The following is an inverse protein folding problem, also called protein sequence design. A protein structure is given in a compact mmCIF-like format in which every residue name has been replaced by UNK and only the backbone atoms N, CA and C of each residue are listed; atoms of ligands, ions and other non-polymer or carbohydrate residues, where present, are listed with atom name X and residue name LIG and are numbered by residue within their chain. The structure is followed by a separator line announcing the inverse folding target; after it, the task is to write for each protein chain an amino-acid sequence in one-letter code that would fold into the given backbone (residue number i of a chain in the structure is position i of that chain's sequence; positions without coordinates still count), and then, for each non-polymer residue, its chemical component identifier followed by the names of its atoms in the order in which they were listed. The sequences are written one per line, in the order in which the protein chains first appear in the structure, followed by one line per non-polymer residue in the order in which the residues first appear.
data_IF_231514312827
#
_entry.id   IF_231514312827
#
_cell.length_a   1.000
_cell.length_b   1.000
_cell.length_c   1.000
_cell.angle_alpha   90.00
_cell.angle_beta   90.00
_cell.angle_gamma   90.00
#
_symmetry.space_group_name_H-M   'P 1'
#
loop_
_entity.id
_entity.type
_entity.pdbx_description
1 polymer ?
#
# COMPACT_ATOMS: atom_id res chain seq x y z
N UNK A 1 4.26 54.45 -1.14
CA UNK A 1 3.14 54.11 -2.47
C UNK A 1 3.69 52.50 -2.89
N UNK A 2 3.58 51.56 -2.12
CA UNK A 2 4.02 50.40 -2.70
C UNK A 2 2.75 49.31 -3.43
N UNK A 3 3.52 49.15 -4.81
CA UNK A 3 2.65 48.45 -5.62
C UNK A 3 2.31 47.04 -5.20
N UNK A 4 1.17 46.92 -4.70
CA UNK A 4 0.61 45.34 -4.40
C UNK A 4 0.76 44.74 -5.92
N UNK A 5 1.30 44.08 -6.52
CA UNK A 5 1.44 43.07 -7.33
C UNK A 5 0.06 42.26 -7.02
N UNK A 6 -1.02 42.25 -8.27
CA UNK A 6 -2.06 41.61 -8.30
C UNK A 6 -1.50 40.12 -8.64
N UNK A 7 -1.20 39.50 -7.78
CA UNK A 7 -1.26 38.40 -8.14
C UNK A 7 -2.21 37.26 -8.90
N UNK A 8 -2.55 37.23 -10.14
CA UNK A 8 -3.15 36.64 -11.17
C UNK A 8 -4.08 35.46 -10.21
N UNK A 9 -5.15 35.00 -10.09
CA UNK A 9 -5.71 34.29 -9.33
C UNK A 9 -5.44 32.94 -10.33
N UNK A 10 -5.10 31.88 -10.20
CA UNK A 10 -5.21 30.70 -11.29
C UNK A 10 -6.50 30.36 -11.31
N UNK A 11 -6.39 29.84 -12.82
CA UNK A 11 -7.70 29.42 -12.71
C UNK A 11 -8.49 28.54 -12.06
N UNK A 12 -9.49 28.72 -11.65
CA UNK A 12 -10.23 27.30 -10.42
C UNK A 12 -11.14 26.94 -11.61
N UNK A 13 -10.63 25.58 -11.67
CA UNK A 13 -11.13 24.59 -12.13
C UNK A 13 -12.15 24.23 -11.45
N UNK A 14 -13.30 24.48 -11.45
CA UNK A 14 -14.72 23.65 -10.11
C UNK A 14 -14.27 24.01 -8.88
N UNK A 15 -14.52 23.39 -8.15
CA UNK A 15 -14.75 24.20 -6.90
C UNK A 15 -13.71 23.18 -5.68
N UNK A 16 -12.64 23.38 -4.84
CA UNK A 16 -11.89 22.79 -4.03
C UNK A 16 -12.46 22.27 -2.66
N UNK A 17 -13.80 22.90 -2.01
CA UNK A 17 -14.35 22.33 -1.54
C UNK A 17 -15.50 21.98 -2.02
N UNK A 18 -16.05 20.97 -1.94
CA UNK A 18 -17.41 20.73 -2.64
C UNK A 18 -19.07 20.92 -1.82
N UNK A 19 -18.50 21.16 -0.49
CA UNK A 19 -19.81 22.02 0.51
C UNK A 19 -20.00 23.18 -0.30
N UNK A 20 -19.15 24.18 -1.26
CA UNK A 20 -19.53 25.08 -2.11
C UNK A 20 -20.36 24.68 -3.06
N UNK A 21 -20.63 23.94 -3.45
CA UNK A 21 -21.81 23.16 -4.44
C UNK A 21 -23.14 24.07 -3.87
N UNK A 22 -23.37 24.96 -5.23
CA UNK A 22 -25.04 25.61 -4.74
C UNK A 22 -25.99 24.04 -4.57
N UNK A 23 -25.76 22.89 -4.80
CA UNK A 23 -26.31 21.69 -4.81
C UNK A 23 -25.92 20.71 -5.17
N UNK A 24 -25.69 19.84 -3.39
CA UNK A 24 -25.22 18.65 -3.87
C UNK A 24 -26.10 17.80 -3.85
N UNK A 25 -25.86 17.19 -5.31
CA UNK A 25 -26.40 16.31 -5.35
C UNK A 25 -25.41 15.11 -6.49
N UNK A 26 -25.48 13.88 -6.66
CA UNK A 26 -24.44 13.01 -7.03
C UNK A 26 -24.36 13.60 -8.50
N UNK A 27 -25.07 14.35 -9.53
CA UNK A 27 -24.53 14.72 -10.03
C UNK A 27 -23.20 15.67 -10.46
N UNK A 28 -23.65 16.65 -9.55
CA UNK A 28 -23.40 17.78 -9.39
C UNK A 28 -21.83 17.69 -8.75
N UNK A 29 -21.81 16.78 -8.15
CA UNK A 29 -20.54 16.01 -7.38
C UNK A 29 -19.39 15.69 -8.66
N UNK A 30 -20.14 14.68 -9.08
CA UNK A 30 -19.55 13.74 -9.99
C UNK A 30 -18.85 15.13 -11.00
N UNK A 31 -19.85 15.95 -11.71
CA UNK A 31 -19.26 17.01 -12.58
C UNK A 31 -18.03 18.36 -12.43
N UNK A 32 -18.25 18.76 -10.98
CA UNK A 32 -16.79 18.89 -10.10
C UNK A 32 -15.41 17.94 -10.15
N UNK A 33 -15.43 16.73 -9.88
CA UNK A 33 -14.51 16.12 -9.81
C UNK A 33 -13.85 15.79 -11.27
N UNK A 34 -15.08 15.29 -12.29
CA UNK A 34 -14.44 14.91 -13.55
C UNK A 34 -13.59 16.44 -14.06
N UNK A 35 -14.69 17.41 -14.17
CA UNK A 35 -13.66 19.08 -14.56
C UNK A 35 -12.46 18.92 -13.91
N UNK A 36 -12.02 18.81 -12.59
CA UNK A 36 -11.04 18.87 -11.92
C UNK A 36 -9.85 17.55 -12.22
N UNK A 37 -10.78 16.30 -12.30
CA UNK A 37 -9.46 15.53 -12.77
C UNK A 37 -8.95 15.71 -14.11
N UNK A 38 -9.75 16.67 -14.98
CA UNK A 38 -9.70 16.80 -16.67
C UNK A 38 -7.99 17.38 -16.39
N UNK A 39 -8.25 17.69 -15.91
CA UNK A 39 -6.99 19.68 -15.32
C UNK A 39 -6.35 18.93 -14.26
N UNK A 40 -5.64 17.86 -14.26
CA UNK A 40 -5.11 17.00 -13.16
C UNK A 40 -4.84 17.54 -11.89
N UNK A 41 -6.27 18.16 -11.20
CA UNK A 41 -6.56 18.02 -9.79
C UNK A 41 -7.06 16.76 -9.42
N UNK A 42 -6.46 16.18 -8.43
CA UNK A 42 -6.83 14.84 -7.79
C UNK A 42 -7.26 15.04 -6.60
N UNK A 43 -7.21 16.49 -5.58
CA UNK A 43 -7.51 16.45 -4.35
C UNK A 43 -8.41 17.30 -4.38
N UNK A 44 -9.73 17.00 -3.27
CA UNK A 44 -11.22 17.75 -3.18
C UNK A 44 -11.56 17.91 -1.50
N UNK A 45 -11.79 18.90 -1.16
CA UNK A 45 -12.35 18.93 -0.05
C UNK A 45 -14.33 18.18 -0.11
N UNK A 46 -14.59 17.96 1.16
CA UNK A 46 -15.78 17.80 1.71
C UNK A 46 -15.52 18.54 3.30
N UNK A 47 -15.55 19.20 3.54
CA UNK A 47 -15.65 20.23 4.57
C UNK A 47 -14.16 19.23 5.38
N UNK A 48 -13.92 18.81 6.41
CA UNK A 48 -12.43 18.36 6.91
C UNK A 48 -12.20 16.93 5.58
N UNK A 49 -12.80 16.65 5.19
CA UNK A 49 -12.66 15.17 4.45
C UNK A 49 -11.91 15.44 3.30
N UNK A 50 -11.19 15.02 2.91
CA UNK A 50 -9.87 14.94 1.70
C UNK A 50 -10.55 13.57 0.92
N UNK A 51 -11.09 13.82 -0.44
CA UNK A 51 -11.40 13.22 -1.24
C UNK A 51 -9.72 12.77 -2.69
N UNK A 52 -9.80 11.88 -2.50
CA UNK A 52 -8.32 11.63 -3.71
C UNK A 52 -9.02 10.85 -4.68
N UNK A 53 -8.74 11.03 -5.80
CA UNK A 53 -9.19 10.13 -7.29
C UNK A 53 -8.26 10.00 -7.93
N UNK A 54 -7.81 8.57 -7.79
CA UNK A 54 -6.66 8.19 -8.31
C UNK A 54 -6.35 8.43 -10.15
N UNK A 55 -5.03 8.88 -10.23
CA UNK A 55 -5.28 9.58 -11.61
C UNK A 55 -4.48 8.35 -12.41
N UNK A 56 -4.01 7.09 -12.35
CA UNK A 56 -3.42 6.24 -12.75
C UNK A 56 -2.02 6.83 -13.18
N UNK A 57 -1.54 7.76 -13.02
CA UNK A 57 0.02 7.84 -13.52
C UNK A 57 0.46 8.85 -12.06
N UNK A 58 1.76 9.30 -12.65
CA UNK A 58 2.52 10.17 -11.29
C UNK A 58 3.10 11.33 -11.51
N UNK A 59 2.83 12.29 -10.56
CA UNK A 59 2.87 14.07 -10.34
C UNK A 59 4.19 14.32 -9.33
N UNK A 60 5.28 13.67 -10.23
CA UNK A 60 6.72 13.98 -9.60
C UNK A 60 6.98 15.60 -8.55
N UNK A 61 6.27 16.73 -9.34
CA UNK A 61 6.12 17.66 -9.09
C UNK A 61 4.63 17.88 -7.51
N UNK A 62 4.26 16.98 -7.21
CA UNK A 62 3.14 17.25 -6.06
C UNK A 62 3.55 16.50 -5.15
N UNK A 63 4.92 15.99 -5.01
CA UNK A 63 5.10 15.07 -3.69
C UNK A 63 6.49 15.32 -3.65
N UNK A 64 7.25 16.41 -4.05
CA UNK A 64 8.49 16.63 -3.84
C UNK A 64 9.12 17.42 -2.48
N UNK A 65 10.44 17.40 -1.90
CA UNK A 65 10.42 18.64 -1.00
C UNK A 65 9.68 19.85 -0.96
N UNK A 66 9.94 20.23 -2.05
CA UNK A 66 9.42 21.98 -1.93
C UNK A 66 7.82 22.08 -1.47
N UNK A 67 7.17 20.93 -2.11
CA UNK A 67 5.80 20.55 -2.22
C UNK A 67 5.35 20.61 -0.47
N UNK A 68 6.04 19.62 0.17
CA UNK A 68 6.14 19.76 1.42
C UNK A 68 6.60 20.73 2.32
N UNK A 69 7.78 21.42 2.06
CA UNK A 69 7.35 22.98 2.60
C UNK A 69 6.14 23.72 1.98
N UNK A 70 5.82 23.83 1.21
CA UNK A 70 4.59 24.65 0.95
C UNK A 70 3.07 24.67 1.69
N UNK A 71 3.11 23.32 2.68
CA UNK A 71 1.89 22.77 3.37
C UNK A 71 2.73 23.08 4.57
N UNK A 72 3.81 23.04 5.19
CA UNK A 72 4.55 23.12 6.26
C UNK A 72 4.24 23.84 7.20
N UNK A 73 3.18 24.24 8.78
CA UNK A 73 2.56 24.82 9.23
C UNK A 73 1.70 26.12 8.69
N UNK A 74 1.05 25.78 7.23
CA UNK A 74 -0.25 26.58 6.83
C UNK A 74 -1.65 25.40 7.51
N UNK A 75 -2.62 26.48 7.77
CA UNK A 75 -3.85 25.83 7.86
C UNK A 75 -4.37 24.95 6.45
N UNK A 76 -5.12 24.11 6.94
CA UNK A 76 -5.80 23.14 5.94
C UNK A 76 -6.51 24.35 4.65
N UNK A 77 -7.52 25.52 5.46
CA UNK A 77 -8.46 26.20 4.70
C UNK A 77 -7.62 27.07 3.88
N UNK A 78 -6.05 27.56 4.01
CA UNK A 78 -5.40 28.39 3.63
C UNK A 78 -4.60 27.47 1.97
N UNK A 79 -4.38 26.56 1.89
CA UNK A 79 -4.07 25.56 1.25
C UNK A 79 -4.72 24.90 0.18
N UNK A 80 -4.58 24.69 -1.28
CA UNK A 80 -5.61 23.58 -2.16
C UNK A 80 -5.77 22.25 -1.03
N UNK A 81 -6.83 21.68 -1.78
CA UNK A 81 -6.86 19.97 -1.31
C UNK A 81 -5.51 19.21 -1.60
N UNK A 82 -4.61 18.64 -0.37
CA UNK A 82 -3.79 17.89 -1.23
C UNK A 82 -3.73 17.27 0.57
N UNK A 83 -2.97 15.79 0.20
CA UNK A 83 -2.54 14.99 1.19
C UNK A 83 -2.04 15.26 2.58
N UNK A 84 -0.90 16.46 2.01
CA UNK A 84 0.54 16.84 2.98
C UNK A 84 -0.66 17.83 3.59
N UNK A 85 -1.43 18.27 3.14
CA UNK A 85 -2.30 19.46 4.18
C UNK A 85 -3.22 18.33 5.74
N UNK A 86 -3.63 17.58 4.95
CA UNK A 86 -3.81 16.22 6.11
C UNK A 86 -2.89 16.12 7.28
N UNK A 87 -1.52 15.67 6.57
CA UNK A 87 -0.12 15.33 7.70
C UNK A 87 -0.43 16.44 8.05
N UNK A 88 -0.10 18.10 8.13
CA UNK A 88 0.13 19.16 8.58
C UNK A 88 -0.85 19.54 9.80
N UNK A 89 -2.11 19.35 9.75
CA UNK A 89 -2.78 19.18 10.54
C UNK A 89 -3.10 18.51 11.97
N UNK A 90 -2.58 17.31 11.16
CA UNK A 90 -2.41 16.04 11.91
C UNK A 90 -1.44 16.12 13.13
N UNK A 91 -0.41 16.07 12.46
CA UNK A 91 0.81 16.61 13.19
C UNK A 91 0.81 18.56 14.22
N UNK A 92 -0.09 18.87 13.43
CA UNK A 92 -0.17 20.29 14.41
C UNK A 92 -0.92 20.47 15.55
N UNK A 93 -2.35 19.40 15.57
CA UNK A 93 -2.64 19.55 16.38
C UNK A 93 -2.44 18.12 17.41
N UNK A 94 -1.53 16.82 17.00
CA UNK A 94 -0.43 16.40 17.85
C UNK A 94 -0.46 17.13 19.10
N UNK A 95 1.00 18.19 18.56
CA UNK A 95 1.80 18.85 19.11
C UNK A 95 1.10 19.96 19.74
N UNK A 96 0.02 20.89 19.71
CA UNK A 96 -0.87 21.71 20.06
C UNK A 96 -1.79 21.20 21.42
N UNK A 97 -2.35 20.04 21.05
CA UNK A 97 -3.46 19.73 21.52
C UNK A 97 -2.71 18.62 22.55
N UNK A 98 -1.78 18.11 22.07
CA UNK A 98 -0.94 16.81 23.07
C UNK A 98 -2.26 15.87 22.74
N UNK A 99 -2.67 15.72 22.10
CA UNK A 99 -4.41 14.60 21.68
C UNK A 99 -3.52 13.95 20.58
N UNK A 100 -3.83 12.13 20.88
CA UNK A 100 -3.56 11.03 19.35
C UNK A 100 -4.77 11.61 18.41
N UNK A 101 -4.23 11.32 17.07
CA UNK A 101 -4.32 11.94 15.91
C UNK A 101 -4.54 10.63 15.64
N UNK A 102 -5.84 10.47 14.57
CA UNK A 102 -6.07 8.85 13.52
C UNK A 102 -6.29 9.45 12.18
N UNK A 103 -5.74 9.17 11.16
CA UNK A 103 -6.11 9.47 9.88
C UNK A 103 -6.77 8.03 9.44
N UNK A 104 -7.92 8.22 8.65
CA UNK A 104 -8.42 6.87 8.43
C UNK A 104 -8.68 7.08 6.97
N UNK A 105 -8.33 6.11 6.07
CA UNK A 105 -7.96 6.00 4.89
C UNK A 105 -8.85 5.22 4.47
N UNK A 106 -9.97 5.42 3.46
CA UNK A 106 -10.94 4.48 2.91
C UNK A 106 -11.50 4.38 2.02
N UNK A 107 -11.41 3.17 0.68
CA UNK A 107 -11.76 3.21 -0.89
C UNK A 107 -11.93 1.96 -1.60
N UNK A 108 -12.44 1.66 -2.63
CA UNK A 108 -12.57 0.57 -3.17
C UNK A 108 -10.85 -0.15 -3.52
N UNK A 109 -10.89 -1.03 -3.79
CA UNK A 109 -9.44 -1.56 -4.38
C UNK A 109 -8.76 -0.78 -5.96
N UNK A 110 -7.30 0.02 -5.74
CA UNK A 110 -6.63 0.21 -6.36
C UNK A 110 -7.13 1.85 -6.54
N UNK A 111 -8.01 2.29 -5.44
CA UNK A 111 -8.29 3.81 -4.87
C UNK A 111 -7.23 4.70 -5.17
N UNK A 112 -5.59 3.81 -4.76
CA UNK A 112 -4.77 4.59 -3.81
C UNK A 112 -4.55 5.01 -2.29
N UNK A 113 -5.74 3.90 -2.07
CA UNK A 113 -5.01 4.08 -0.13
C UNK A 113 -3.83 3.81 0.09
N UNK A 114 -2.94 2.70 -0.12
CA UNK A 114 -1.53 2.65 0.37
C UNK A 114 -0.71 4.26 -0.17
N UNK A 115 -0.96 4.35 -1.14
CA UNK A 115 -0.05 5.21 -2.08
C UNK A 115 -0.14 6.67 -0.75
N UNK A 116 -1.41 7.04 -0.41
CA UNK A 116 -1.85 8.59 0.32
C UNK A 116 -1.09 8.21 1.71
N UNK A 117 -1.57 6.98 2.13
CA UNK A 117 -1.28 6.51 3.35
C UNK A 117 0.97 6.61 3.01
N UNK A 118 1.44 6.16 2.29
CA UNK A 118 2.70 6.80 2.02
C UNK A 118 3.19 7.79 2.00
N UNK A 119 2.23 9.00 1.44
CA UNK A 119 2.77 10.63 1.33
C UNK A 119 2.37 11.22 2.74
N UNK A 120 1.50 10.72 3.25
CA UNK A 120 1.67 11.72 5.05
C UNK A 120 2.84 10.97 5.65
N UNK A 121 3.04 10.03 5.29
CA UNK A 121 4.34 9.03 6.45
C UNK A 121 5.40 10.23 5.94
N UNK A 122 5.92 9.97 4.65
CA UNK A 122 6.68 10.57 3.71
C UNK A 122 6.60 12.18 4.24
N UNK A 123 5.53 12.98 4.31
CA UNK A 123 5.68 14.06 4.78
C UNK A 123 5.86 14.19 6.19
N UNK A 124 5.33 13.42 7.22
CA UNK A 124 5.23 12.98 8.68
C UNK A 124 6.99 13.42 9.02
N UNK A 125 7.74 12.20 8.29
CA UNK A 125 9.13 12.05 8.70
C UNK A 125 9.97 12.76 8.24
N UNK A 126 9.31 14.04 7.06
CA UNK A 126 10.04 15.34 6.61
C UNK A 126 10.15 16.86 7.58
N UNK A 127 8.75 16.67 8.10
CA UNK A 127 8.44 18.16 9.00
C UNK A 127 8.63 17.85 10.48
N UNK A 128 8.73 16.32 11.37
CA UNK A 128 9.11 16.13 12.46
C UNK A 128 10.44 16.27 12.83
N UNK A 129 11.51 16.69 11.77
CA UNK A 129 13.22 16.45 12.11
C UNK A 129 13.88 15.64 12.82
N UNK A 130 14.35 15.29 11.86
CA UNK A 130 15.46 14.13 12.72
C UNK A 130 16.79 13.73 11.75
N UNK A 131 17.22 13.25 12.81
CA UNK A 131 18.61 13.09 12.18
C UNK A 131 19.41 11.89 13.48
N UNK A 132 19.51 10.85 12.38
CA UNK A 132 20.17 9.62 13.44
C UNK A 132 19.25 8.69 13.82
N UNK A 133 18.46 8.41 14.77
CA UNK A 133 17.65 7.16 15.09
C UNK A 133 16.48 7.30 14.78
N UNK A 134 15.62 8.80 13.81
CA UNK A 134 14.44 9.13 13.38
C UNK A 134 14.17 8.25 11.85
N UNK A 135 15.87 8.73 10.87
CA UNK A 135 15.70 7.99 9.59
C UNK A 135 15.90 7.22 9.92
N UNK A 136 16.57 6.03 11.00
CA UNK A 136 15.84 4.86 11.02
C UNK A 136 14.52 4.10 11.39
N UNK A 137 13.88 5.13 12.04
CA UNK A 137 12.39 4.30 12.32
C UNK A 137 11.87 4.68 10.98
N UNK A 138 11.65 5.70 10.01
CA UNK A 138 11.40 6.15 8.80
C UNK A 138 11.97 4.59 7.70
N UNK A 139 13.09 4.72 7.65
CA UNK A 139 13.60 3.74 6.80
C UNK A 139 13.04 2.29 7.16
N UNK A 140 13.00 2.22 8.39
CA UNK A 140 12.00 0.83 8.95
C UNK A 140 10.27 0.83 8.07
N UNK A 141 9.93 1.88 8.76
CA UNK A 141 8.29 1.87 8.27
C UNK A 141 8.25 1.68 6.62
N UNK A 142 9.00 2.58 5.66
CA UNK A 142 8.75 2.13 4.27
C UNK A 142 9.35 1.26 3.56
N UNK A 143 10.82 0.31 4.17
CA UNK A 143 11.26 -0.55 3.90
C UNK A 143 10.08 -2.14 4.36
N UNK A 144 9.28 -1.86 5.36
CA UNK A 144 8.33 -2.96 5.70
C UNK A 144 7.06 -3.16 4.57
N UNK A 145 6.56 -1.92 3.45
CA UNK A 145 6.16 -1.79 2.89
C UNK A 145 6.24 -3.42 1.12
N UNK A 146 6.87 -2.98 0.98
CA UNK A 146 7.23 -4.25 -0.39
C UNK A 146 7.40 -5.39 0.91
N UNK A 147 7.67 -5.54 1.63
CA UNK A 147 7.62 -7.48 2.54
C UNK A 147 5.56 -7.46 2.77
N UNK A 148 5.09 -6.33 3.38
CA UNK A 148 3.75 -6.67 3.37
C UNK A 148 2.91 -6.71 2.12
N UNK A 149 3.53 -6.64 1.04
CA UNK A 149 2.86 -6.14 -0.23
C UNK A 149 2.96 -7.53 -0.59
N UNK A 150 4.26 -8.47 -0.53
CA UNK A 150 4.71 -9.42 -1.19
C UNK A 150 3.67 -10.72 -0.52
N UNK A 151 3.48 -10.58 1.15
CA UNK A 151 3.02 -11.57 1.31
C UNK A 151 1.10 -11.39 1.33
N UNK A 152 1.09 -9.83 1.46
CA UNK A 152 -0.61 -9.91 1.42
C UNK A 152 -1.33 -9.18 0.26
N UNK A 153 -0.67 -9.21 -0.99
CA UNK A 153 -1.19 -8.09 -2.42
C UNK A 153 -1.28 -9.01 -2.96
N UNK A 154 -2.16 -9.17 -3.72
CA UNK A 154 -2.43 -10.78 -5.03
C UNK A 154 -3.06 -9.72 -6.11
N UNK A 155 -3.47 -10.02 -7.22
CA UNK A 155 -3.68 -9.49 -8.73
C UNK A 155 -4.97 -10.24 -8.23
N UNK A 156 -6.38 -9.12 -8.38
CA UNK A 156 -7.41 -9.48 -8.83
C UNK A 156 -8.22 -8.75 -10.40
N UNK A 157 -8.89 -9.28 -10.74
CA UNK A 157 -10.05 -8.62 -12.01
C UNK A 157 -9.76 -7.12 -11.97
N UNK A 158 -9.54 -6.73 -10.87
CA UNK A 158 -9.68 -4.99 -11.02
C UNK A 158 -8.35 -4.26 -10.62
N UNK A 159 -7.45 -5.20 -10.13
CA UNK A 159 -6.17 -4.29 -9.82
C UNK A 159 -4.95 -5.69 -9.50
N UNK A 160 -3.72 -5.29 -10.01
CA UNK A 160 -2.66 -6.35 -10.32
C UNK A 160 -2.14 -6.18 -8.62
N UNK A 161 -2.23 -5.20 -7.90
CA UNK A 161 -1.47 -5.11 -6.67
C UNK A 161 -2.47 -4.78 -5.79
N UNK A 162 -3.60 -5.67 -5.78
CA UNK A 162 -4.45 -5.14 -4.39
C UNK A 162 -4.27 -6.00 -3.13
N UNK A 163 -4.11 -5.04 -2.24
CA UNK A 163 -3.82 -5.42 -0.84
C UNK A 163 -5.21 -6.14 0.02
N UNK A 164 -4.77 -7.21 0.14
CA UNK A 164 -5.79 -8.37 0.43
C UNK A 164 -5.73 -8.26 2.31
N UNK A 165 -5.69 -7.06 3.08
CA UNK A 165 -5.73 -7.09 4.31
C UNK A 165 -5.75 -5.39 4.72
N UNK A 166 -6.31 -5.19 5.82
CA UNK A 166 -5.81 -3.59 6.56
C UNK A 166 -4.72 -3.78 7.71
N UNK A 167 -4.09 -2.14 7.15
CA UNK A 167 -2.86 -1.87 7.98
C UNK A 167 -3.41 -0.95 8.81
N UNK A 168 -2.46 -1.27 10.10
CA UNK A 168 -2.89 -0.13 11.06
C UNK A 168 -1.44 0.19 11.52
N UNK A 169 -1.01 1.54 11.25
CA UNK A 169 0.17 1.91 11.72
C UNK A 169 -0.06 2.45 12.94
N UNK A 170 0.46 2.52 13.67
CA UNK A 170 1.22 3.41 15.30
C UNK A 170 2.24 3.67 15.00
N UNK A 171 2.45 5.29 15.06
CA UNK A 171 3.79 6.21 14.96
C UNK A 171 3.75 6.67 16.71
N UNK A 172 4.94 6.30 17.38
CA UNK A 172 4.97 7.47 18.41
C UNK A 172 5.82 8.29 18.81
N UNK A 173 5.20 9.44 18.92
CA UNK A 173 6.34 10.75 19.17
C UNK A 173 6.48 11.34 20.50
N UNK A 174 7.80 11.65 20.76
CA UNK A 174 8.08 12.51 22.49
C UNK A 174 7.46 13.77 22.18
N UNK A 175 7.58 14.39 23.27
CA UNK A 175 6.96 15.63 23.63
C UNK A 175 7.43 16.29 22.88
N UNK A 176 8.50 16.51 22.14
CA UNK A 176 8.65 17.67 20.84
C UNK A 176 8.24 17.31 19.65
N UNK A 177 7.50 16.31 19.57
CA UNK A 177 7.04 15.79 18.31
C UNK A 177 8.10 14.90 17.40
N UNK A 178 9.24 14.49 17.62
CA UNK A 178 10.07 13.47 16.85
C UNK A 178 9.53 12.21 17.16
N UNK A 179 9.14 11.54 16.21
CA UNK A 179 8.93 9.89 15.94
C UNK A 179 10.31 9.36 16.74
N UNK A 180 9.89 8.26 18.02
CA UNK A 180 10.16 7.73 18.36
C UNK A 180 10.36 6.05 17.79
N UNK A 181 9.62 5.85 17.17
CA UNK A 181 9.05 4.53 17.17
C UNK A 181 7.92 3.93 16.55
N UNK A 182 7.69 2.72 16.61
CA UNK A 182 6.26 2.87 15.83
C UNK A 182 5.88 1.40 15.58
N UNK A 183 4.43 0.74 15.45
CA UNK A 183 4.09 -0.54 15.31
C UNK A 183 3.17 -0.50 14.42
N UNK A 184 2.84 -1.59 13.22
CA UNK A 184 2.41 -2.34 12.38
C UNK A 184 1.52 -3.87 12.65
N UNK A 185 0.12 -3.35 12.77
CA UNK A 185 -0.83 -4.66 13.09
C UNK A 185 -1.79 -5.05 11.32
N UNK A 186 -1.69 -6.04 11.27
CA UNK A 186 -2.89 -6.69 10.11
C UNK A 186 -3.76 -6.87 10.41
N UNK A 187 -4.55 -6.74 10.28
CA UNK A 187 -6.34 -6.94 10.12
C UNK A 187 -6.45 -7.88 8.98
N UNK A 188 -7.90 -8.79 9.18
CA UNK A 188 -8.60 -9.32 8.17
C UNK A 188 -8.05 -9.60 7.23
N UNK A 189 -7.05 -10.26 6.89
CA UNK A 189 -6.49 -10.99 5.84
C UNK A 189 -7.34 -11.90 5.36
N UNK A 190 -7.49 -12.10 4.06
CA UNK A 190 -8.51 -12.70 2.91
C UNK A 190 -7.89 -14.70 2.93
N UNK A 191 -7.75 -14.37 4.35
CA UNK A 191 -7.37 -16.47 4.25
C UNK A 191 -7.97 -17.19 3.88
N UNK A 192 -9.13 -16.86 3.01
CA UNK A 192 -9.80 -17.52 1.63
C UNK A 192 -9.17 -17.69 0.67
N UNK A 193 -8.34 -17.06 0.17
CA UNK A 193 -6.87 -17.15 -1.19
C UNK A 193 -6.03 -18.32 -1.14
N UNK A 194 -6.74 -18.25 -0.17
CA UNK A 194 -5.18 -19.90 0.88
C UNK A 194 -5.79 -21.50 -0.19
N UNK A 195 -7.33 -21.10 0.03
CA UNK A 195 -7.63 -22.58 -0.44
C UNK A 195 -8.38 -22.23 -2.12
N UNK A 196 -8.39 -21.39 -2.38
CA UNK A 196 -8.92 -21.29 -3.93
C UNK A 196 -8.70 -19.32 -4.62
N UNK A 197 -8.63 -19.30 -5.61
CA UNK A 197 -8.58 -17.88 -6.78
C UNK A 197 -9.34 -18.08 -7.28
N UNK A 198 -10.21 -17.20 -7.96
CA UNK A 198 -11.13 -17.14 -9.17
C UNK A 198 -10.17 -16.88 -10.37
N UNK A 199 -10.47 -17.42 -11.64
CA UNK A 199 -9.72 -17.53 -12.49
C UNK A 199 -9.70 -16.19 -13.13
N UNK A 200 -8.45 -16.06 -13.69
CA UNK A 200 -7.75 -14.49 -13.95
C UNK A 200 -7.34 -14.34 -12.51
N UNK A 201 -7.14 -14.47 -11.31
CA UNK A 201 -6.45 -13.86 -10.69
C UNK A 201 -5.24 -14.54 -10.23
N UNK A 202 -4.36 -13.67 -9.23
CA UNK A 202 -3.58 -14.62 -8.45
C UNK A 202 -3.45 -15.35 -7.04
N UNK A 203 -2.83 -16.36 -6.43
CA UNK A 203 -2.63 -15.87 -5.10
C UNK A 203 -1.61 -15.06 -4.97
N UNK A 204 -1.46 -14.66 -3.27
CA UNK A 204 -0.12 -13.76 -2.98
C UNK A 204 0.80 -13.45 -3.70
N UNK A 205 1.33 -12.81 -3.78
CA UNK A 205 2.46 -12.74 -4.64
C UNK A 205 3.87 -13.08 -4.48
N UNK A 206 4.15 -13.21 -2.71
CA UNK A 206 5.10 -13.95 -2.88
C UNK A 206 5.53 -15.34 -2.76
N UNK A 207 4.79 -16.55 -3.24
CA UNK A 207 4.21 -17.25 -3.73
C UNK A 207 5.09 -17.19 -5.49
N UNK A 208 4.80 -16.40 -6.46
CA UNK A 208 5.26 -16.37 -7.54
C UNK A 208 6.82 -15.64 -6.96
N UNK A 209 6.46 -14.65 -6.23
CA UNK A 209 8.24 -13.88 -5.97
C UNK A 209 9.34 -15.11 -5.89
N UNK A 210 8.98 -15.82 -4.59
CA UNK A 210 9.75 -16.94 -4.27
C UNK A 210 9.84 -18.05 -5.77
N UNK A 211 9.75 -18.03 -6.39
CA UNK A 211 9.68 -19.30 -7.58
C UNK A 211 10.69 -18.58 -8.79
N UNK A 212 10.74 -17.07 -8.93
CA UNK A 212 11.34 -16.64 -9.74
C UNK A 212 12.87 -15.95 -8.82
N UNK A 213 12.74 -16.31 -7.74
CA UNK A 213 13.96 -15.50 -7.34
C UNK A 213 14.87 -16.59 -6.72
N UNK A 214 14.38 -17.70 -6.33
CA UNK A 214 15.16 -18.84 -6.42
C UNK A 214 15.80 -19.76 -7.48
N UNK A 215 14.80 -19.48 -8.49
CA UNK A 215 15.45 -19.74 -10.31
C UNK A 215 16.63 -19.22 -10.54
N UNK A 216 16.19 -17.79 -10.34
CA UNK A 216 17.27 -17.34 -10.40
C UNK A 216 18.74 -17.11 -10.44
N UNK A 217 18.40 -17.77 -8.38
CA UNK A 217 19.65 -17.68 -7.60
C UNK A 217 19.97 -19.56 -7.71
N UNK A 218 19.59 -19.86 -8.61
CA UNK A 218 19.77 -21.06 -9.46
C UNK A 218 19.66 -22.32 -8.09
N UNK A 219 19.08 -21.92 -7.01
CA UNK A 219 18.79 -22.99 -6.11
C UNK A 219 17.15 -23.45 -5.79
N UNK A 220 16.18 -23.26 -7.09
CA UNK A 220 15.19 -23.77 -7.11
C UNK A 220 14.63 -25.14 -6.45
N UNK A 221 15.65 -26.03 -7.14
CA UNK A 221 15.44 -27.86 -6.80
C UNK A 221 15.87 -27.71 -5.28
N UNK A 222 16.46 -27.09 -4.40
CA UNK A 222 16.60 -27.05 -3.23
C UNK A 222 15.30 -27.14 -2.36
N UNK A 223 14.61 -26.33 -3.01
CA UNK A 223 13.30 -26.11 -2.29
C UNK A 223 12.13 -27.29 -2.85
N UNK A 224 12.60 -27.84 -4.20
CA UNK A 224 11.45 -28.71 -5.02
C UNK A 224 10.97 -27.88 -5.69
N UNK A 225 10.62 -26.61 -5.82
CA UNK A 225 10.45 -25.52 -6.77
C UNK A 225 10.92 -25.50 -8.67
N UNK A 226 10.83 -26.67 -8.95
CA UNK A 226 11.26 -27.00 -10.35
C UNK A 226 9.94 -26.88 -11.11
N UNK A 227 9.98 -25.55 -12.60
CA UNK A 227 9.67 -25.04 -12.73
C UNK A 227 8.87 -23.77 -12.66
N UNK A 228 7.59 -23.62 -13.32
CA UNK A 228 7.08 -22.41 -13.10
C UNK A 228 5.69 -22.42 -12.61
N UNK A 229 5.07 -21.25 -12.03
CA UNK A 229 3.58 -20.92 -11.18
C UNK A 229 2.95 -22.24 -11.84
N UNK A 230 2.41 -22.83 -13.03
CA UNK A 230 1.69 -23.57 -13.42
C UNK A 230 1.90 -24.86 -13.18
N UNK A 231 3.01 -24.89 -13.02
CA UNK A 231 3.83 -26.36 -12.44
C UNK A 231 2.92 -26.94 -10.96
N UNK A 232 2.32 -26.00 -10.45
CA UNK A 232 2.19 -25.94 -9.15
C UNK A 232 0.61 -25.75 -8.38
N UNK A 233 -0.37 -26.45 -8.92
CA UNK A 233 -2.25 -26.17 -8.19
C UNK A 233 -2.08 -25.17 -7.65
N UNK A 234 -1.44 -24.38 -6.19
CA UNK A 234 -1.49 -23.21 -5.20
C UNK A 234 -1.15 -22.23 -6.49
N UNK A 235 -0.11 -21.84 -7.28
CA UNK A 235 -0.14 -20.81 -7.90
C UNK A 235 -0.93 -21.28 -9.92
N UNK A 236 -0.46 -22.22 -10.23
CA UNK A 236 -1.66 -22.49 -11.64
C UNK A 236 -2.84 -22.51 -11.44
N UNK A 237 -3.66 -22.85 -10.36
CA UNK A 237 -4.99 -23.13 -10.04
C UNK A 237 -6.28 -22.17 -11.20
N UNK A 238 -5.81 -20.72 -11.56
CA UNK A 238 -6.34 -19.59 -11.80
C UNK A 238 -6.14 -19.54 -13.40
N UNK A 239 -5.15 -20.21 -13.65
CA UNK A 239 -4.96 -20.46 -15.27
C UNK A 239 -3.89 -19.31 -15.76
N UNK A 240 -3.96 -17.91 -14.62
CA UNK A 240 -3.11 -16.87 -15.11
C UNK A 240 -2.29 -16.31 -14.59
N UNK A 241 -1.00 -16.74 -13.92
CA UNK A 241 0.10 -16.71 -13.12
C UNK A 241 0.75 -15.35 -13.38
N UNK A 242 0.52 -14.53 -14.40
CA UNK A 242 1.02 -13.01 -14.79
C UNK A 242 0.19 -11.98 -14.30
N UNK A 243 1.14 -10.97 -13.68
CA UNK A 243 0.15 -9.89 -12.98
C UNK A 243 1.52 -8.67 -13.96
N UNK A 244 0.34 -7.98 -15.02
CA UNK A 244 1.12 -6.66 -15.75
C UNK A 244 1.28 -5.48 -14.82
N UNK A 245 2.70 -5.20 -14.97
CA UNK A 245 3.01 -4.27 -14.19
C UNK A 245 3.93 -4.92 -13.33
N UNK A 246 4.04 -5.77 -12.75
CA UNK A 246 4.06 -6.73 -11.03
C UNK A 246 5.72 -7.69 -11.99
N UNK A 247 6.55 -6.79 -11.50
CA UNK A 247 8.10 -7.66 -11.63
C UNK A 247 8.36 -8.43 -10.50
N UNK A 248 7.73 -9.63 -10.54
CA UNK A 248 8.00 -10.62 -9.83
C UNK A 248 9.31 -10.89 -9.30
N UNK A 249 10.83 -10.92 -9.90
CA UNK A 249 11.57 -11.01 -10.01
C UNK A 249 12.58 -9.88 -9.55
N UNK A 250 12.20 -8.71 -9.52
CA UNK A 250 12.34 -7.17 -9.07
C UNK A 250 11.92 -7.67 -7.71
N UNK A 251 10.68 -7.72 -7.41
CA UNK A 251 9.75 -7.15 -5.97
C UNK A 251 10.58 -8.75 -5.20
N UNK A 252 10.72 -9.87 -5.78
CA UNK A 252 11.56 -10.35 -4.38
C UNK A 252 12.74 -10.12 -4.04
N UNK A 253 14.20 -9.32 -4.61
CA UNK A 253 15.02 -8.89 -4.27
C UNK A 253 14.81 -7.41 -3.56
N UNK A 254 13.89 -6.46 -3.83
CA UNK A 254 13.41 -5.46 -3.06
C UNK A 254 12.62 -6.20 -1.80
N UNK A 255 12.23 -7.19 -1.43
CA UNK A 255 11.69 -8.19 -0.40
C UNK A 255 12.92 -8.51 0.60
N UNK A 256 13.61 -9.04 -0.45
CA UNK A 256 15.34 -9.84 0.50
C UNK A 256 15.85 -8.42 1.49
N UNK A 257 16.00 -6.84 0.26
CA UNK A 257 16.36 -6.35 1.25
C UNK A 257 15.33 -5.83 2.25
N UNK A 258 14.00 -5.63 2.22
CA UNK A 258 13.28 -4.89 3.52
C UNK A 258 13.70 -6.18 4.84
N UNK A 259 13.79 -7.41 4.24
CA UNK A 259 13.70 -8.75 5.29
C UNK A 259 15.27 -8.11 6.28
N UNK A 260 16.25 -7.96 5.54
CA UNK A 260 17.65 -7.24 6.10
C UNK A 260 17.68 -5.98 6.51
N UNK A 261 16.66 -5.24 6.50
CA UNK A 261 16.73 -3.98 6.70
C UNK A 261 16.07 -4.43 8.48
N UNK A 262 15.34 -4.86 8.59
CA UNK A 262 14.44 -5.23 9.53
C UNK A 262 15.17 -6.19 10.71
N UNK A 263 16.35 -6.73 10.07
CA UNK A 263 17.47 -7.21 10.92
C UNK A 263 16.75 -9.11 11.18
N UNK A 264 15.94 -9.58 9.79
CA UNK A 264 15.51 -11.01 10.00
C UNK A 264 17.15 -11.75 9.25
N UNK A 265 17.36 -12.76 9.83
CA UNK A 265 18.96 -13.28 9.62
C UNK A 265 18.51 -13.79 8.16
N UNK A 266 19.89 -14.39 7.73
CA UNK A 266 19.83 -15.23 6.68
C UNK A 266 19.31 -16.67 7.04
N UNK A 267 19.67 -17.25 7.88
CA UNK A 267 18.87 -18.42 8.43
C UNK A 267 16.99 -18.67 8.83
N UNK A 268 16.77 -17.57 9.17
CA UNK A 268 15.21 -17.23 8.84
C UNK A 268 14.75 -17.07 7.70
N UNK A 269 15.22 -16.27 6.72
CA UNK A 269 14.92 -16.05 5.29
C UNK A 269 14.67 -17.61 4.62
N UNK A 270 15.83 -18.66 5.13
CA UNK A 270 16.06 -19.71 4.20
C UNK A 270 14.80 -20.82 4.90
N UNK A 271 14.38 -19.88 6.22
CA UNK A 271 13.30 -20.91 6.81
C UNK A 271 12.08 -20.57 6.04
N UNK A 272 11.93 -18.82 6.01
CA UNK A 272 10.76 -18.70 5.20
C UNK A 272 10.56 -19.45 3.99
N UNK A 273 11.18 -19.27 3.03
CA UNK A 273 11.00 -20.22 1.91
C UNK A 273 11.38 -21.60 1.94
N UNK A 274 11.70 -22.16 2.95
CA UNK A 274 11.03 -23.81 3.01
C UNK A 274 9.91 -23.72 3.31
N UNK A 275 9.06 -23.06 4.32
CA UNK A 275 7.78 -23.07 4.66
C UNK A 275 7.28 -22.77 3.64
N UNK A 276 7.28 -21.95 2.65
CA UNK A 276 6.64 -20.84 1.56
C UNK A 276 6.27 -22.12 0.22
N UNK A 277 7.79 -23.17 0.01
CA UNK A 277 7.79 -24.16 -0.94
C UNK A 277 6.77 -25.39 -0.05
N UNK A 278 7.07 -25.54 1.15
CA UNK A 278 5.84 -26.40 1.72
C UNK A 278 4.71 -26.13 1.48
N UNK A 279 4.11 -25.48 1.21
CA UNK A 279 2.38 -24.88 1.52
C UNK A 279 2.20 -25.05 0.04
N UNK A 280 3.05 -25.18 -1.07
CA UNK A 280 3.17 -25.23 -2.58
C UNK A 280 2.93 -27.18 -2.59
N UNK A 281 3.58 -27.49 -2.07
CA UNK A 281 3.00 -28.94 -1.97
C UNK A 281 1.96 -29.82 -1.14
N UNK A 282 2.03 -29.18 -0.19
CA UNK A 282 0.93 -29.27 0.79
C UNK A 282 -0.55 -29.41 -0.18
N UNK A 283 -1.23 -28.58 -0.94
CA UNK A 283 -2.47 -28.53 -2.02
C UNK A 283 -2.17 -29.24 -2.67
N UNK A 284 -1.15 -29.87 -3.44
CA UNK A 284 -1.70 -31.02 -4.08
C UNK A 284 -1.57 -32.06 -3.87
N UNK A 285 -1.03 -32.64 -2.82
CA UNK A 285 -1.72 -33.94 -1.70
C UNK A 285 -3.31 -33.79 -1.38
N UNK A 286 -3.47 -32.51 -0.56
CA UNK A 286 -5.21 -32.64 -0.67
C UNK A 286 -6.06 -32.62 -1.57
N UNK A 287 -5.48 -32.01 -3.64
CA UNK A 287 -6.49 -32.69 -4.14
C UNK A 287 -6.31 -33.94 -4.67
N UNK A 288 -5.13 -34.58 -4.86
CA UNK A 288 -4.97 -36.17 -5.24
C UNK A 288 -6.05 -36.93 -4.01
N UNK A 289 -6.10 -36.10 -3.07
CA UNK A 289 -6.81 -36.92 -1.26
C UNK A 289 -8.46 -36.56 -2.21
N UNK A 290 -8.55 -35.46 -2.80
CA UNK A 290 -10.28 -35.13 -2.95
C UNK A 290 -10.64 -35.95 -4.23
N UNK A 291 -9.72 -36.25 -5.10
CA UNK A 291 -10.20 -37.56 -6.32
C UNK A 291 -10.34 -38.82 -5.61
N UNK A 292 -9.39 -39.27 -4.88
CA UNK A 292 -8.99 -40.71 -3.91
C UNK A 292 -10.31 -40.48 -3.52
N UNK A 293 -10.61 -39.41 -2.82
CA UNK A 293 -11.87 -39.17 -1.62
C UNK A 293 -13.09 -39.81 -2.57
N UNK A 294 -13.27 -38.81 -3.22
CA UNK A 294 -14.71 -39.63 -3.98
C UNK A 294 -14.89 -41.15 -4.59
N UNK A 295 -13.80 -41.48 -3.55
CA UNK A 295 -14.05 -43.16 -4.09
C UNK A 295 -13.82 -43.73 -2.42
N UNK A 296 -13.03 -43.14 -1.61
CA UNK A 296 -13.54 -43.78 -0.28
C UNK A 296 -13.35 -42.62 1.28
N UNK A 297 -14.36 -42.95 2.00
CA UNK A 297 -13.94 -42.07 2.90
C UNK A 297 -12.37 -42.63 3.66
N UNK A 298 -12.26 -41.51 4.08
CA UNK A 298 -10.84 -41.68 5.37
C UNK A 298 -11.11 -40.29 6.11
N UNK A 299 -11.07 -40.42 6.95
CA UNK A 299 -11.02 -39.67 8.34
C UNK A 299 -9.37 -39.67 8.64
N UNK A 300 -8.70 -38.21 8.65
CA UNK A 300 -7.67 -38.40 9.35
C UNK A 300 -8.16 -37.27 10.38
N UNK A 301 -8.09 -37.48 11.90
CA UNK A 301 -7.68 -36.62 12.54
C UNK A 301 -6.59 -36.43 13.28
N UNK A 302 -6.22 -34.87 13.03
CA UNK A 302 -5.48 -34.44 13.10
C UNK A 302 -5.23 -34.06 15.37
#
# INVERSE_FOLDING_TARGET
MTHASFRKRPKTYGHDDMVMLLKASDKAIHDNLETRYKNDIIYHYIGEVLIAVNPYKMFPDQYNDKKIDEYQGIQMSENPPHIFAIGDDMYRNLLVDKEHQCVIISGESGAGKTVNAKFIMEYLSKISGGIGDIERVKQIILSTNPLLEAFGNAKTLRNNNSSRFGKYFNINFDHGGRPVGGTISNFLLEKTRVSGVQYGERNFHIFYMIMAGLADQKVADQYGLQGGPESFNYTGMSGDPVAEGIDDLKEFYDMEVALKTINITEQQIVTIYQILAGIQFILVICDVTRETLKSKEIILRL
#
